data_IF_409839297462
#
_entry.id   IF_409839297462
#
_cell.length_a   1.000
_cell.length_b   1.000
_cell.length_c   1.000
_cell.angle_alpha   90.00
_cell.angle_beta   90.00
_cell.angle_gamma   90.00
#
_symmetry.space_group_name_H-M   'P 1'
#
loop_
_entity.id
_entity.type
_entity.pdbx_description
1 polymer ?
#
# COMPACT_ATOMS: atom_id res chain seq x y z
N UNK A 1 -16.92 -12.06 6.74
CA UNK A 1 -16.52 -10.94 5.87
C UNK A 1 -15.17 -11.65 4.98
N UNK A 2 -15.10 -11.68 3.35
CA UNK A 2 -14.13 -12.27 2.76
C UNK A 2 -13.03 -11.11 2.66
N UNK A 3 -11.86 -11.74 3.02
CA UNK A 3 -10.60 -11.32 3.06
C UNK A 3 -10.32 -11.87 1.18
N UNK A 4 -9.52 -11.25 0.30
CA UNK A 4 -9.25 -12.02 -0.76
C UNK A 4 -7.41 -11.75 -0.75
N UNK A 5 -7.41 -13.26 -0.89
CA UNK A 5 -5.78 -13.37 -1.23
C UNK A 5 -5.07 -13.18 -2.39
N UNK A 6 -3.92 -12.67 -2.99
CA UNK A 6 -3.72 -12.82 -4.61
C UNK A 6 -2.23 -13.19 -4.76
N UNK A 7 -1.57 -13.72 -5.38
CA UNK A 7 -0.40 -13.97 -5.71
C UNK A 7 0.14 -13.82 -6.98
N UNK A 8 1.40 -12.46 -7.15
CA UNK A 8 1.88 -12.07 -7.91
C UNK A 8 3.73 -12.73 -7.89
N UNK A 9 4.02 -12.18 -9.20
CA UNK A 9 5.61 -12.17 -9.62
C UNK A 9 5.87 -13.98 -9.02
N UNK A 10 4.67 -14.83 -10.36
CA UNK A 10 4.90 -16.11 -10.25
C UNK A 10 5.07 -17.17 -8.65
N UNK A 11 4.04 -16.17 -7.78
CA UNK A 11 4.03 -16.27 -5.99
C UNK A 11 5.29 -16.07 -5.45
N UNK A 12 5.85 -15.51 -5.40
CA UNK A 12 7.02 -14.54 -4.63
C UNK A 12 6.40 -13.58 -4.00
N UNK A 13 5.28 -13.37 -4.47
CA UNK A 13 4.67 -12.30 -3.52
C UNK A 13 3.50 -12.19 -3.17
N UNK A 14 2.80 -12.31 -2.05
CA UNK A 14 1.58 -12.41 -1.66
C UNK A 14 0.77 -11.13 -1.38
N UNK A 15 0.08 -10.78 -1.79
CA UNK A 15 -1.18 -9.87 -1.34
C UNK A 15 -2.40 -10.10 -0.58
N UNK A 16 -2.68 -10.48 0.67
CA UNK A 16 -3.93 -10.14 1.29
C UNK A 16 -4.48 -8.48 1.42
N UNK A 17 -5.78 -8.44 0.94
CA UNK A 17 -6.72 -7.32 1.68
C UNK A 17 -7.83 -7.63 2.29
N UNK A 18 -7.96 -7.18 3.76
CA UNK A 18 -8.92 -7.68 4.94
C UNK A 18 -9.43 -5.99 4.90
N UNK A 19 -11.36 -6.48 4.91
CA UNK A 19 -11.73 -5.26 4.95
C UNK A 19 -12.00 -4.90 6.74
N UNK A 20 -11.94 -3.80 7.10
CA UNK A 20 -11.99 -3.39 8.39
C UNK A 20 -13.11 -2.07 7.93
N UNK A 21 -14.31 -2.13 9.28
CA UNK A 21 -14.85 -0.77 8.76
C UNK A 21 -14.01 0.46 9.33
N UNK A 22 -13.61 1.33 9.16
CA UNK A 22 -13.92 2.91 9.20
C UNK A 22 -14.95 3.51 10.64
N UNK A 23 -15.86 3.80 9.48
CA UNK A 23 -16.88 4.72 9.87
C UNK A 23 -18.58 4.58 9.45
N UNK A 24 -19.70 4.77 10.18
CA UNK A 24 -20.99 4.59 8.93
C UNK A 24 -21.23 3.63 8.07
N UNK A 25 -20.48 2.38 8.28
CA UNK A 25 -20.43 1.56 7.01
C UNK A 25 -19.60 1.76 5.86
N UNK A 26 -18.71 2.43 6.19
CA UNK A 26 -17.55 3.06 5.23
C UNK A 26 -16.57 2.03 5.70
N UNK A 27 -16.32 0.77 4.52
CA UNK A 27 -15.24 0.16 4.74
C UNK A 27 -14.01 0.41 4.03
N UNK A 28 -12.75 -0.19 4.10
CA UNK A 28 -11.19 -0.15 3.64
C UNK A 28 -10.80 -1.19 3.51
N UNK A 29 -10.38 -1.64 2.02
CA UNK A 29 -9.64 -2.72 2.21
C UNK A 29 -8.21 -2.76 2.29
N UNK A 30 -7.82 -3.14 3.56
CA UNK A 30 -6.10 -2.88 3.58
C UNK A 30 -5.05 -3.83 3.12
N UNK A 31 -4.45 -2.95 2.15
CA UNK A 31 -3.27 -4.52 2.29
C UNK A 31 -2.65 -5.03 2.84
N UNK A 32 -1.41 -6.35 2.97
CA UNK A 32 -0.64 -6.61 3.52
C UNK A 32 -0.22 -7.67 2.42
N UNK A 33 1.07 -6.83 2.09
CA UNK A 33 2.21 -7.75 1.42
C UNK A 33 3.26 -8.75 1.85
N UNK A 34 3.44 -10.07 1.74
CA UNK A 34 4.78 -10.68 2.12
C UNK A 34 5.48 -11.58 1.21
N UNK A 35 6.81 -11.24 0.92
CA UNK A 35 7.69 -12.31 0.27
C UNK A 35 8.06 -13.45 1.37
N UNK A 36 6.98 -14.47 0.17
CA UNK A 36 6.77 -15.40 -0.05
C UNK A 36 8.19 -16.39 0.47
N UNK A 37 9.48 -15.83 -0.27
CA UNK A 37 10.51 -16.44 -0.48
C UNK A 37 11.00 -16.35 1.29
N UNK A 38 10.96 -14.95 1.44
CA UNK A 38 11.65 -15.37 2.95
C UNK A 38 10.70 -15.11 4.36
N UNK A 39 9.80 -15.18 3.63
CA UNK A 39 8.76 -14.58 4.82
C UNK A 39 8.51 -13.12 5.44
N UNK A 40 9.47 -12.14 4.94
CA UNK A 40 9.12 -11.19 5.36
C UNK A 40 7.85 -10.08 5.00
N UNK A 41 7.39 -9.51 5.53
CA UNK A 41 6.16 -8.31 5.33
C UNK A 41 6.61 -7.28 4.97
N UNK A 42 6.45 -7.21 3.47
CA UNK A 42 7.16 -5.86 2.53
C UNK A 42 5.89 -4.27 2.94
N UNK A 43 5.41 -4.54 3.56
CA UNK A 43 3.55 -3.87 3.77
C UNK A 43 2.61 -4.16 4.57
N UNK A 44 2.75 -3.59 5.50
CA UNK A 44 1.18 -4.07 6.40
C UNK A 44 0.11 -2.94 6.46
N UNK A 45 -1.09 -2.64 6.44
CA UNK A 45 -1.45 -1.30 6.28
C UNK A 45 -2.82 -1.69 6.84
N UNK A 46 -3.10 -2.84 7.54
CA UNK A 46 -4.74 -3.46 8.15
C UNK A 46 -4.38 -2.47 9.49
N UNK A 47 -5.48 -2.08 9.17
CA UNK A 47 -6.80 -1.46 10.07
C UNK A 47 -5.91 0.64 10.04
N UNK A 48 -5.09 0.46 8.81
CA UNK A 48 -4.97 1.93 8.62
C UNK A 48 -5.61 2.70 7.67
N UNK A 49 -5.99 3.53 7.06
CA UNK A 49 -6.61 4.60 5.93
C UNK A 49 -6.58 4.24 4.68
N UNK A 50 -5.63 3.55 4.28
CA UNK A 50 -5.08 3.01 2.58
C UNK A 50 -6.35 1.62 1.91
N UNK A 51 -6.93 2.60 1.08
CA UNK A 51 -7.84 1.34 0.23
C UNK A 51 -7.18 1.14 -0.89
N UNK A 52 -7.23 -0.35 -0.43
CA UNK A 52 -5.99 -1.39 -2.01
C UNK A 52 -7.17 -1.18 -3.43
N UNK A 53 -7.02 -0.41 -3.60
CA UNK A 53 -7.77 -0.53 -5.32
C UNK A 53 -7.27 -1.24 -6.79
N UNK A 54 -5.94 -1.42 -6.62
CA UNK A 54 -5.33 -2.11 -7.62
C UNK A 54 -4.38 -2.81 -7.60
N UNK A 55 -3.46 -4.01 -7.90
CA UNK A 55 -2.67 -4.61 -8.04
C UNK A 55 -2.24 -5.31 -9.17
N UNK A 56 -1.72 -4.64 -9.80
CA UNK A 56 -0.81 -5.48 -10.59
C UNK A 56 0.51 -5.55 -11.04
N UNK A 57 1.24 -6.48 -12.03
CA UNK A 57 2.39 -6.29 -11.96
C UNK A 57 2.80 -5.73 -13.46
N UNK A 58 3.93 -5.31 -13.66
CA UNK A 58 4.64 -4.12 -14.34
C UNK A 58 6.33 -4.36 -14.55
N UNK A 59 6.73 -4.62 -15.29
CA UNK A 59 8.27 -4.54 -15.77
C UNK A 59 9.06 -5.36 -14.16
N UNK A 60 8.65 -6.25 -13.87
CA UNK A 60 9.30 -7.19 -12.79
C UNK A 60 8.63 -6.68 -11.31
N UNK A 61 7.68 -5.47 -11.17
CA UNK A 61 7.65 -4.74 -10.20
C UNK A 61 5.93 -5.22 -9.33
N UNK A 62 5.65 -5.31 -8.62
CA UNK A 62 4.17 -5.04 -7.99
C UNK A 62 3.88 -4.07 -7.63
N UNK A 63 2.82 -3.38 -8.80
CA UNK A 63 2.47 -2.14 -8.08
C UNK A 63 0.93 -2.24 -7.73
N UNK A 64 1.09 -1.53 -6.36
CA UNK A 64 -0.16 -1.32 -6.08
C UNK A 64 -0.36 0.44 -5.49
N UNK A 65 -2.09 0.40 -6.08
CA UNK A 65 -2.68 1.64 -6.01
C UNK A 65 -3.37 1.92 -4.99
N UNK A 66 -3.71 2.85 -3.99
CA UNK A 66 -3.80 2.96 -2.75
C UNK A 66 -4.58 4.54 -2.52
N UNK A 67 -5.82 4.30 -1.92
CA UNK A 67 -6.50 5.99 -1.68
C UNK A 67 -6.92 5.64 -0.49
N UNK A 68 -6.78 6.98 -0.01
CA UNK A 68 -6.78 7.80 1.46
C UNK A 68 -7.94 8.31 1.85
N UNK A 69 -8.51 7.43 3.26
CA UNK A 69 -10.03 7.59 3.44
C UNK A 69 -10.05 8.72 4.88
N UNK A 70 -10.54 9.44 4.66
CA UNK A 70 -12.29 9.35 3.97
C UNK A 70 -12.45 10.38 2.64
N UNK A 71 -11.16 11.29 1.72
CA UNK A 71 -11.99 12.08 1.26
C UNK A 71 -11.64 11.63 -0.14
N UNK A 72 -10.23 10.56 -0.16
CA UNK A 72 -9.96 9.56 -1.52
C UNK A 72 -9.24 10.77 -2.29
N UNK A 73 -9.09 11.46 -2.26
CA UNK A 73 -8.20 12.64 -2.92
C UNK A 73 -6.80 12.68 -3.07
N UNK A 74 -6.43 12.02 -1.85
CA UNK A 74 -4.94 11.62 -1.40
C UNK A 74 -4.46 9.88 -2.25
N UNK A 75 -3.90 9.72 -3.20
CA UNK A 75 -3.48 8.50 -3.53
C UNK A 75 -1.91 8.30 -3.64
N UNK A 76 -1.50 6.97 -3.32
CA UNK A 76 -0.21 6.72 -3.66
C UNK A 76 -0.33 5.58 -4.51
N UNK A 77 0.88 5.23 -5.19
CA UNK A 77 1.47 4.45 -5.87
C UNK A 77 2.68 4.34 -5.00
N UNK A 78 2.75 2.35 -5.31
CA UNK A 78 3.62 1.92 -5.02
C UNK A 78 4.19 0.68 -5.88
N UNK A 79 5.31 0.52 -6.35
CA UNK A 79 5.75 -0.57 -6.93
C UNK A 79 7.00 -1.06 -6.29
N UNK A 80 6.68 -2.51 -5.74
CA UNK A 80 7.60 -3.22 -5.09
C UNK A 80 8.61 -3.93 -5.83
N UNK A 81 9.82 -3.67 -6.03
CA UNK A 81 10.79 -4.34 -6.72
C UNK A 81 11.40 -5.41 -6.39
N UNK A 82 11.27 -6.40 -6.92
CA UNK A 82 12.13 -7.66 -5.86
C UNK A 82 13.34 -7.66 -5.76
N UNK A 83 13.79 -7.56 -6.86
CA UNK A 83 15.37 -7.60 -7.64
C UNK A 83 16.40 -6.80 -6.53
N UNK A 84 15.86 -5.50 -6.55
CA UNK A 84 16.48 -5.20 -5.05
C UNK A 84 16.39 -4.57 -3.99
N UNK A 85 14.59 -5.46 -3.53
CA UNK A 85 13.99 -5.30 -2.35
C UNK A 85 13.80 -3.72 -1.83
N UNK A 86 13.63 -2.89 -3.02
CA UNK A 86 13.53 -1.44 -2.55
C UNK A 86 11.58 -1.68 -2.99
N UNK A 87 11.05 -0.16 -2.59
CA UNK A 87 9.91 0.09 -2.87
C UNK A 87 10.02 1.76 -3.44
N UNK A 88 9.26 2.39 -4.72
CA UNK A 88 9.29 3.12 -5.22
C UNK A 88 7.73 3.55 -5.01
N UNK A 89 8.00 4.79 -4.34
CA UNK A 89 6.55 5.46 -3.82
C UNK A 89 6.32 6.55 -4.36
N UNK A 90 5.24 6.96 -5.57
CA UNK A 90 4.54 8.15 -6.00
C UNK A 90 3.66 8.44 -5.29
N UNK A 91 3.27 9.57 -4.75
CA UNK A 91 2.40 10.44 -4.32
C UNK A 91 1.76 11.54 -5.01
N UNK A 92 0.76 11.51 -5.21
CA UNK A 92 -0.22 12.39 -5.78
C UNK A 92 -1.42 13.18 -4.55
N UNK A 93 -1.21 14.23 -4.67
CA UNK A 93 -1.97 15.07 -3.96
C UNK A 93 -2.13 14.98 -2.08
N UNK A 94 -0.87 14.95 -1.95
CA UNK A 94 -0.59 14.74 0.14
C UNK A 94 -0.15 16.00 0.59
N UNK A 95 -1.22 17.00 0.06
CA UNK A 95 -1.07 18.13 0.87
C UNK A 95 0.59 19.31 0.10
N UNK A 96 0.94 18.50 -0.59
CA UNK A 96 2.26 19.03 -1.17
C UNK A 96 1.92 18.89 -2.90
N UNK A 97 2.50 20.44 -3.85
CA UNK A 97 1.76 20.72 -4.74
C UNK A 97 2.81 19.44 -5.88
N UNK A 98 2.88 18.23 -5.63
CA UNK A 98 3.65 17.63 -6.63
C UNK A 98 3.56 16.21 -6.83
N UNK A 99 3.51 15.30 -7.53
CA UNK A 99 3.83 13.90 -7.26
C UNK A 99 5.52 13.82 -6.92
N UNK A 100 5.29 13.37 -5.79
CA UNK A 100 7.23 13.15 -5.53
C UNK A 100 7.25 11.74 -5.51
N UNK A 101 8.30 11.11 -6.31
CA UNK A 101 8.96 10.26 -6.51
C UNK A 101 9.62 9.80 -5.22
N UNK A 102 9.58 8.82 -4.60
CA UNK A 102 11.00 8.37 -3.33
C UNK A 102 10.94 6.73 -3.82
N UNK A 103 12.63 6.55 -3.13
CA UNK A 103 12.72 5.24 -2.76
C UNK A 103 12.83 4.87 -0.92
N UNK A 104 12.31 3.36 -0.92
CA UNK A 104 12.03 2.95 0.35
C UNK A 104 12.56 1.56 0.54
N UNK A 105 13.25 1.64 1.90
CA UNK A 105 13.07 -0.13 2.22
C UNK A 105 12.04 0.01 2.43
N UNK A 106 11.65 -1.44 2.26
CA UNK A 106 10.17 -1.90 3.39
C UNK A 106 9.98 -1.64 4.48
N UNK A 107 10.69 -1.82 5.67
CA UNK A 107 10.92 -1.39 6.77
C UNK A 107 10.49 0.26 6.57
N UNK A 108 10.80 0.65 6.18
CA UNK A 108 10.84 2.26 6.32
C UNK A 108 9.42 2.49 6.19
N UNK A 109 8.41 2.22 5.12
CA UNK A 109 7.32 2.51 4.44
C UNK A 109 6.58 3.08 5.90
N UNK A 110 6.17 1.83 6.70
CA UNK A 110 5.47 1.83 7.96
C UNK A 110 5.70 3.75 8.45
N UNK A 111 6.60 4.24 8.95
CA UNK A 111 6.98 5.06 9.79
C UNK A 111 6.30 6.54 8.73
N UNK A 112 6.70 5.99 7.19
CA UNK A 112 5.96 7.22 6.64
C UNK A 112 4.78 7.28 6.29
N UNK A 113 4.09 6.25 6.22
CA UNK A 113 2.56 6.14 6.29
C UNK A 113 2.04 7.01 7.17
N UNK A 114 2.16 6.40 8.93
CA UNK A 114 2.54 7.19 10.22
C UNK A 114 2.22 8.54 9.90
N UNK A 115 3.90 9.08 9.74
CA UNK A 115 3.19 10.16 9.26
C UNK A 115 2.47 10.85 8.43
N UNK A 116 2.30 10.41 7.15
CA UNK A 116 1.07 11.04 6.07
C UNK A 116 -0.23 10.39 6.86
N UNK A 117 -1.01 9.73 7.84
CA UNK A 117 -2.04 9.70 8.77
C UNK A 117 -2.15 10.78 9.52
N UNK A 118 -0.95 11.32 9.98
CA UNK A 118 -0.84 12.28 10.97
C UNK A 118 -1.41 13.36 10.33
N UNK A 119 -0.72 13.73 8.98
CA UNK A 119 -1.37 14.98 8.58
C UNK A 119 -2.59 14.89 8.10
N UNK A 120 -2.79 13.48 7.49
CA UNK A 120 -4.76 13.50 6.73
C UNK A 120 -5.83 14.08 8.04
N UNK A 121 -5.48 13.79 9.01
CA UNK A 121 -6.44 13.94 10.20
C UNK A 121 -6.29 15.19 11.23
N UNK A 122 -5.54 15.86 10.30
CA UNK A 122 -5.29 17.42 10.75
C UNK A 122 -6.31 18.32 10.44
#
# INVERSE_FOLDING_TARGET
MMSTEQFFLQGRVKLETIPHEMRMSHWVYAPKLTDMKSGQVLLDLIGQCWDCQSAIERDNALCLTLDGYPDRANWLELAFLPDTGRVQLRAGNIDTKALITQEFLPQELTGYFDTIRANLLR
#
